data_IF_344440537539
#
_entry.id   IF_344440537539
#
_cell.length_a   1.000
_cell.length_b   1.000
_cell.length_c   1.000
_cell.angle_alpha   90.00
_cell.angle_beta   90.00
_cell.angle_gamma   90.00
#
_symmetry.space_group_name_H-M   'P 1'
#
loop_
_entity.id
_entity.type
_entity.pdbx_description
1 polymer ?
#
# COMPACT_ATOMS: atom_id res chain seq x y z
N UNK A 1 0.56 -21.67 -14.33
CA UNK A 1 -0.30 -21.15 -13.44
C UNK A 1 -2.03 -20.73 -13.66
N UNK A 2 -2.89 -20.75 -12.71
CA UNK A 2 -3.94 -20.68 -12.86
C UNK A 2 -4.47 -19.00 -12.39
N UNK A 3 -5.27 -18.26 -13.36
CA UNK A 3 -5.46 -16.84 -11.99
C UNK A 3 -6.72 -16.93 -11.73
N UNK A 4 -6.64 -16.42 -10.34
CA UNK A 4 -8.16 -16.58 -9.85
C UNK A 4 -8.47 -15.02 -9.61
N UNK A 5 -9.70 -14.56 -9.42
CA UNK A 5 -10.46 -13.18 -9.03
C UNK A 5 -10.51 -12.73 -7.90
N UNK A 6 -9.87 -11.46 -7.21
CA UNK A 6 -9.66 -11.31 -6.18
C UNK A 6 -10.76 -11.26 -5.03
N UNK A 7 -11.80 -11.56 -5.87
CA UNK A 7 -13.30 -11.50 -4.47
C UNK A 7 -13.18 -12.60 -4.48
N UNK A 8 -12.24 -13.87 -4.82
CA UNK A 8 -12.57 -15.51 -4.63
C UNK A 8 -11.64 -15.72 -3.51
N UNK A 9 -10.87 -14.57 -3.73
CA UNK A 9 -9.46 -15.23 -2.20
C UNK A 9 -9.29 -14.30 -1.65
N UNK A 10 -10.20 -12.52 -1.83
CA UNK A 10 -9.95 -12.02 -0.67
C UNK A 10 -11.18 -11.37 -0.23
N UNK A 11 -11.49 -11.01 0.86
CA UNK A 11 -12.55 -10.06 1.45
C UNK A 11 -12.71 -8.85 1.85
N UNK A 12 -13.36 -8.02 1.06
CA UNK A 12 -12.97 -6.64 0.92
C UNK A 12 -13.83 -6.08 1.81
N UNK A 13 -13.80 -4.80 2.73
CA UNK A 13 -14.41 -4.34 3.85
C UNK A 13 -14.08 -2.57 3.25
N UNK A 14 -15.45 -1.80 2.62
CA UNK A 14 -14.71 -0.35 2.72
C UNK A 14 -15.05 0.56 4.21
N UNK A 15 -14.47 1.23 4.11
CA UNK A 15 -14.39 2.37 4.86
C UNK A 15 -15.31 2.92 5.30
N UNK A 16 -15.54 3.37 6.79
CA UNK A 16 -17.04 3.75 6.98
C UNK A 16 -16.78 5.33 6.75
N UNK A 17 -17.73 6.13 6.38
CA UNK A 17 -18.44 7.42 5.98
C UNK A 17 -17.73 8.55 7.26
N UNK A 18 -16.77 9.19 6.91
CA UNK A 18 -16.43 9.66 7.78
C UNK A 18 -17.47 10.83 9.07
N UNK A 19 -18.64 11.13 8.83
CA UNK A 19 -19.59 11.66 9.54
C UNK A 19 -20.29 10.32 10.03
N UNK A 20 -20.11 9.16 10.30
CA UNK A 20 -20.25 7.97 10.77
C UNK A 20 -19.66 7.15 11.68
N UNK A 21 -18.39 7.96 11.68
CA UNK A 21 -16.97 7.73 12.54
C UNK A 21 -17.39 8.41 13.77
N UNK A 22 -17.23 7.82 15.22
CA UNK A 22 -17.04 8.33 16.73
C UNK A 22 -15.88 9.26 16.85
N UNK A 23 -15.14 9.94 16.23
CA UNK A 23 -14.23 10.33 16.72
C UNK A 23 -13.41 10.39 18.29
N UNK A 24 -14.87 10.57 19.47
CA UNK A 24 -13.49 10.15 20.47
C UNK A 24 -13.69 8.80 21.33
N UNK A 25 -14.41 7.75 20.02
CA UNK A 25 -14.01 6.49 20.95
C UNK A 25 -13.15 5.34 19.42
N UNK A 26 -13.28 5.97 18.36
CA UNK A 26 -12.27 5.29 17.03
C UNK A 26 -11.45 6.19 17.08
N UNK A 27 -10.05 5.38 17.04
CA UNK A 27 -8.90 5.83 16.44
C UNK A 27 -8.63 5.29 14.87
N UNK A 28 -8.83 6.72 14.22
CA UNK A 28 -9.03 6.85 12.61
C UNK A 28 -7.33 6.54 12.07
N UNK A 29 -7.40 5.30 11.05
CA UNK A 29 -6.55 4.87 9.92
C UNK A 29 -6.53 6.41 8.95
N UNK A 30 -5.29 6.68 8.96
CA UNK A 30 -4.95 8.27 8.62
C UNK A 30 -4.39 7.80 7.19
N UNK A 31 -3.99 8.86 5.92
CA UNK A 31 -3.13 8.83 4.81
C UNK A 31 -1.41 8.77 5.84
N UNK A 32 -1.07 9.51 6.91
CA UNK A 32 0.29 9.27 7.23
C UNK A 32 0.30 7.87 7.77
N UNK A 33 -0.77 6.67 8.49
CA UNK A 33 -0.31 5.71 9.08
C UNK A 33 -0.24 4.52 7.47
N UNK A 34 -0.96 4.90 6.23
CA UNK A 34 -0.54 4.90 5.32
C UNK A 34 0.37 4.47 4.51
N UNK A 35 1.27 5.92 4.35
CA UNK A 35 2.73 5.81 4.32
C UNK A 35 3.51 5.27 5.26
N UNK A 36 3.43 5.01 6.60
CA UNK A 36 3.96 4.62 7.73
C UNK A 36 3.96 2.80 7.42
N UNK A 37 3.12 2.53 7.29
CA UNK A 37 2.75 1.11 6.95
C UNK A 37 3.55 0.82 5.14
N UNK A 38 3.48 1.28 4.45
CA UNK A 38 4.45 0.69 3.15
C UNK A 38 5.76 1.15 3.53
N UNK A 39 6.20 2.10 4.14
CA UNK A 39 7.93 2.33 4.13
C UNK A 39 7.99 1.44 5.43
N UNK A 40 7.60 1.11 5.89
CA UNK A 40 8.29 -0.10 7.53
C UNK A 40 8.23 0.97 8.13
N UNK A 41 8.01 2.10 8.87
CA UNK A 41 8.40 3.28 9.62
C UNK A 41 8.22 2.88 10.94
N UNK A 42 7.59 1.57 11.25
CA UNK A 42 6.86 1.47 12.58
C UNK A 42 7.06 0.05 13.05
N UNK A 43 6.91 -0.77 12.03
CA UNK A 43 6.77 -1.88 12.51
C UNK A 43 7.21 -3.00 11.29
N UNK A 44 8.02 -4.20 11.81
CA UNK A 44 8.42 -5.19 11.26
C UNK A 44 7.78 -6.34 11.01
N UNK A 45 6.51 -6.23 11.94
CA UNK A 45 5.70 -7.22 11.86
C UNK A 45 4.49 -7.29 11.08
N UNK A 46 4.12 -8.04 10.16
CA UNK A 46 3.30 -8.41 9.38
C UNK A 46 1.65 -8.36 9.96
N UNK A 47 0.96 -7.42 9.61
CA UNK A 47 -0.19 -7.82 10.25
C UNK A 47 -1.39 -8.85 8.84
N UNK A 48 -2.71 -9.22 9.23
CA UNK A 48 -3.41 -10.21 8.53
C UNK A 48 -4.31 -9.51 7.23
N UNK A 49 -3.64 -8.71 6.66
CA UNK A 49 -4.58 -7.91 5.58
C UNK A 49 -3.38 -7.06 4.91
N UNK A 50 -3.93 -5.98 4.42
CA UNK A 50 -3.62 -4.89 3.62
C UNK A 50 -4.58 -4.34 3.49
N UNK A 51 -4.38 -2.84 2.74
CA UNK A 51 -4.96 -1.75 2.52
C UNK A 51 -4.53 -0.84 1.65
N UNK A 52 -6.05 -0.86 0.35
CA UNK A 52 -6.26 0.07 -0.72
C UNK A 52 -6.21 1.50 -0.06
N UNK A 53 -5.23 2.21 -0.04
CA UNK A 53 -5.77 3.75 -0.82
C UNK A 53 -6.25 4.17 -1.95
N UNK A 54 -7.86 4.25 -1.91
CA UNK A 54 -8.74 4.35 -3.11
C UNK A 54 -8.15 5.64 -4.02
N UNK A 55 -7.74 6.81 -3.58
CA UNK A 55 -7.68 7.79 -4.19
C UNK A 55 -5.95 8.55 -4.64
N UNK A 56 -4.73 7.17 -4.42
CA UNK A 56 -3.77 7.06 -4.52
C UNK A 56 -3.20 5.92 -5.45
N UNK A 57 -4.79 4.91 -5.41
CA UNK A 57 -4.90 3.74 -5.91
C UNK A 57 -3.48 2.76 -5.73
N UNK A 58 -3.04 2.69 -4.62
CA UNK A 58 -1.85 2.25 -4.06
C UNK A 58 -2.27 1.09 -2.62
N UNK A 59 -1.50 0.02 -2.67
CA UNK A 59 -1.87 -0.96 -1.42
C UNK A 59 -0.75 -0.89 -0.37
N UNK A 60 -0.86 -0.80 0.75
CA UNK A 60 -0.14 -1.16 1.85
C UNK A 60 -0.54 -2.21 2.57
N UNK A 61 0.49 -3.21 3.16
CA UNK A 61 0.63 -3.98 4.37
C UNK A 61 -0.32 -3.78 5.68
N UNK A 62 -1.23 -3.97 6.12
CA UNK A 62 -1.36 -3.55 7.59
C UNK A 62 -0.68 -4.27 8.78
N UNK A 63 0.23 -3.16 9.31
CA UNK A 63 0.80 -3.52 10.51
C UNK A 63 -0.04 -3.50 12.08
N UNK A 64 0.72 -3.99 13.25
CA UNK A 64 0.00 -4.26 14.37
C UNK A 64 -0.28 -3.06 14.86
N UNK A 65 0.39 -1.82 14.69
CA UNK A 65 -0.22 -0.32 15.47
C UNK A 65 -1.11 -0.43 14.76
N UNK A 66 -1.55 -0.03 13.37
CA UNK A 66 -2.79 -0.14 12.52
C UNK A 66 -4.30 -1.04 12.37
N UNK A 67 -3.61 -2.24 12.47
CA UNK A 67 -4.84 -3.26 12.71
C UNK A 67 -5.82 -3.16 12.81
N UNK A 68 -5.91 -2.30 14.54
CA UNK A 68 -6.86 -2.06 15.00
C UNK A 68 -7.71 -0.57 14.70
N UNK A 69 -7.37 -0.05 13.87
CA UNK A 69 -7.47 1.73 13.33
C UNK A 69 -8.71 1.40 12.55
N UNK A 70 -10.16 2.56 12.65
CA UNK A 70 -11.18 2.61 11.77
C UNK A 70 -10.88 3.43 10.35
N UNK A 71 -10.72 2.62 9.57
CA UNK A 71 -10.76 2.71 8.29
C UNK A 71 -12.08 3.86 7.47
N UNK A 72 -11.67 4.95 7.01
CA UNK A 72 -12.57 6.13 6.23
C UNK A 72 -12.62 5.63 5.04
N UNK A 73 -14.08 6.08 4.36
CA UNK A 73 -14.59 5.50 2.90
C UNK A 73 -13.22 6.05 1.55
N UNK A 74 -12.23 6.11 2.22
CA UNK A 74 -11.04 6.59 1.12
C UNK A 74 -9.83 5.31 0.92
N UNK A 75 -10.37 4.15 1.91
CA UNK A 75 -9.40 3.42 1.94
C UNK A 75 -10.36 1.93 1.81
N UNK A 76 -9.97 1.06 1.33
CA UNK A 76 -10.49 -0.56 1.38
C UNK A 76 -9.42 -1.70 2.03
N UNK A 77 -10.02 -2.36 3.12
CA UNK A 77 -9.34 -3.06 3.48
C UNK A 77 -9.38 -4.73 2.85
N UNK A 78 -8.49 -5.11 2.44
CA UNK A 78 -8.50 -6.42 2.39
C UNK A 78 -7.93 -7.66 3.55
N UNK A 79 -8.78 -8.51 3.58
CA UNK A 79 -8.40 -9.80 4.31
C UNK A 79 -8.74 -10.65 3.80
N UNK A 80 -7.00 -11.66 4.36
CA UNK A 80 -7.18 -13.19 3.29
C UNK A 80 -6.27 -14.13 4.11
N UNK A 81 -6.68 -14.98 3.43
CA UNK A 81 -5.50 -16.33 3.96
C UNK A 81 -4.13 -16.40 4.02
N UNK A 82 -3.36 -15.94 4.88
CA UNK A 82 -1.97 -15.61 4.90
C UNK A 82 -1.30 -16.73 4.81
N UNK A 83 -1.82 -18.16 4.60
CA UNK A 83 -1.47 -19.00 4.40
C UNK A 83 -1.27 -19.44 2.67
N UNK A 84 -2.35 -18.58 1.90
CA UNK A 84 -2.65 -18.42 0.92
C UNK A 84 -1.89 -16.72 -0.15
N UNK A 85 -1.91 -15.99 0.82
CA UNK A 85 -1.59 -14.55 0.14
C UNK A 85 -0.60 -14.16 1.31
N UNK A 86 0.95 -13.84 0.58
CA UNK A 86 1.60 -13.17 0.80
C UNK A 86 1.39 -11.78 0.87
N UNK A 87 1.13 -10.69 1.72
CA UNK A 87 0.86 -9.14 2.22
C UNK A 87 1.85 -8.50 1.08
N UNK A 88 2.79 -8.35 1.37
CA UNK A 88 4.00 -7.90 0.39
C UNK A 88 3.79 -8.05 -0.88
N UNK A 89 3.58 -9.44 -1.36
CA UNK A 89 3.31 -10.11 -2.92
C UNK A 89 2.26 -9.39 -3.41
N UNK A 90 0.85 -9.03 -2.91
CA UNK A 90 -0.36 -9.01 -2.96
C UNK A 90 -0.12 -7.31 -3.18
N UNK A 91 0.84 -6.84 -2.26
CA UNK A 91 1.48 -4.97 -2.64
C UNK A 91 1.93 -4.78 -3.77
N UNK A 92 2.99 -5.15 -3.80
CA UNK A 92 3.80 -5.64 -5.24
C UNK A 92 2.94 -5.90 -6.20
N UNK A 93 2.07 -7.03 -6.55
CA UNK A 93 1.30 -7.06 -7.57
C UNK A 93 0.02 -5.90 -8.08
N UNK A 94 -0.38 -4.92 -6.59
CA UNK A 94 -1.03 -3.63 -6.84
C UNK A 94 -0.75 -2.61 -7.26
N UNK A 95 0.47 -2.58 -6.71
CA UNK A 95 1.50 -1.35 -6.77
C UNK A 95 2.17 -1.26 -8.07
N UNK A 96 2.76 -2.18 -8.33
CA UNK A 96 3.45 -2.37 -9.58
C UNK A 96 3.71 -3.15 -10.60
N UNK A 97 2.48 -4.46 -10.68
CA UNK A 97 2.48 -5.52 -11.42
C UNK A 97 1.65 -4.99 -12.67
N UNK A 98 2.45 -5.43 -14.08
CA UNK A 98 2.35 -5.14 -15.17
C UNK A 98 0.59 -5.68 -15.53
N UNK A 99 0.69 -6.63 -14.73
CA UNK A 99 -0.97 -7.56 -14.92
C UNK A 99 -1.82 -6.43 -14.68
N UNK A 100 -1.65 -6.24 -13.34
CA UNK A 100 -2.84 -5.02 -12.64
C UNK A 100 -2.99 -4.14 -13.53
N UNK A 101 -1.86 -3.14 -13.79
CA UNK A 101 -2.01 -1.85 -14.81
C UNK A 101 -2.74 -1.95 -15.48
N UNK A 102 -2.73 -3.54 -16.49
CA UNK A 102 -3.29 -3.08 -17.99
C UNK A 102 -4.86 -3.54 -17.37
N UNK A 103 -5.24 -4.66 -16.78
CA UNK A 103 -6.59 -4.65 -16.63
C UNK A 103 -7.43 -3.72 -15.69
N UNK A 104 -6.66 -2.72 -14.83
CA UNK A 104 -7.01 -1.54 -14.50
C UNK A 104 -7.04 -0.62 -15.65
N UNK A 105 -6.01 -0.21 -16.51
CA UNK A 105 -5.83 0.50 -17.87
C UNK A 105 -7.53 0.10 -18.55
N UNK A 106 -7.97 -0.76 -19.39
CA UNK A 106 -9.00 -1.85 -19.31
C UNK A 106 -10.09 -0.89 -19.03
N UNK A 107 -10.37 -1.26 -17.95
CA UNK A 107 -11.35 -0.88 -17.09
C UNK A 107 -11.48 0.90 -17.06
N UNK A 108 -10.70 1.63 -17.56
CA UNK A 108 -10.63 3.20 -17.32
C UNK A 108 -10.75 3.48 -19.15
N UNK A 109 -10.83 2.39 -20.35
CA UNK A 109 -11.04 3.15 -21.16
C UNK A 109 -12.80 3.59 -21.92
N UNK A 110 -13.55 2.92 -20.98
CA UNK A 110 -14.46 3.18 -21.34
C UNK A 110 -15.41 4.52 -20.96
N UNK A 111 -14.38 5.38 -19.68
CA UNK A 111 -15.02 6.60 -18.82
C UNK A 111 -14.26 7.43 -19.06
N UNK A 112 -15.35 8.52 -19.62
CA UNK A 112 -15.44 9.82 -19.76
C UNK A 112 -14.76 10.74 -18.91
N UNK A 113 -14.81 10.42 -17.54
CA UNK A 113 -14.69 10.93 -16.25
C UNK A 113 -13.02 11.02 -15.56
N UNK A 114 -12.78 12.81 -15.56
CA UNK A 114 -11.15 12.92 -15.34
C UNK A 114 -10.73 12.59 -13.69
N UNK A 115 -11.66 11.96 -12.98
CA UNK A 115 -10.96 11.10 -11.84
C UNK A 115 -11.95 9.51 -11.78
N UNK A 116 -10.13 9.01 -11.93
CA UNK A 116 -10.17 7.68 -12.22
C UNK A 116 -9.83 6.50 -10.78
N UNK A 117 -11.34 7.10 -9.87
CA UNK A 117 -11.45 6.53 -8.57
C UNK A 117 -11.81 4.63 -8.64
N UNK A 118 -10.76 3.86 -8.17
CA UNK A 118 -11.04 2.32 -8.44
C UNK A 118 -11.82 2.40 -7.25
N UNK A 119 -13.05 1.48 -7.59
CA UNK A 119 -13.93 0.86 -6.69
C UNK A 119 -14.02 -0.72 -6.61
N UNK A 120 -14.64 -0.90 -5.40
CA UNK A 120 -14.93 -2.35 -5.22
C UNK A 120 -15.05 -3.63 -5.94
N UNK A 121 -15.83 -3.75 -6.99
CA UNK A 121 -16.78 -4.09 -7.83
C UNK A 121 -15.56 -4.38 -8.64
N UNK A 122 -14.58 -3.29 -9.46
CA UNK A 122 -13.91 -3.32 -10.52
C UNK A 122 -12.07 -4.08 -9.73
N UNK A 123 -12.15 -3.98 -8.53
CA UNK A 123 -11.24 -4.48 -7.71
C UNK A 123 -11.36 -6.15 -7.47
N UNK A 124 -12.47 -6.53 -7.15
CA UNK A 124 -12.98 -7.45 -7.06
C UNK A 124 -12.91 -8.43 -8.13
N UNK A 125 -13.19 -7.54 -9.42
CA UNK A 125 -13.03 -8.09 -10.85
C UNK A 125 -10.95 -8.43 -10.99
N UNK A 126 -10.21 -7.80 -10.42
CA UNK A 126 -8.98 -7.62 -11.18
C UNK A 126 -8.26 -9.42 -11.08
N UNK A 127 -7.71 -9.83 -11.74
CA UNK A 127 -7.36 -10.90 -11.93
C UNK A 127 -5.90 -11.41 -11.21
N UNK A 128 -5.52 -12.24 -10.16
CA UNK A 128 -4.01 -12.52 -9.98
C UNK A 128 -3.94 -13.82 -10.03
N UNK A 129 -2.40 -14.00 -10.50
CA UNK A 129 -1.82 -15.09 -10.66
C UNK A 129 -0.92 -15.55 -8.68
N UNK A 130 -1.43 -16.47 -8.00
CA UNK A 130 -0.81 -16.89 -7.13
C UNK A 130 0.15 -17.99 -7.33
N UNK A 131 1.31 -17.94 -7.14
CA UNK A 131 2.59 -18.78 -6.97
C UNK A 131 2.71 -19.38 -5.56
N UNK A 132 3.15 -20.53 -4.97
CA UNK A 132 3.73 -21.32 -4.40
C UNK A 132 3.78 -20.23 -3.08
N UNK A 133 3.55 -20.11 -2.14
CA UNK A 133 3.52 -19.05 -0.54
C UNK A 133 5.45 -18.48 -0.90
N UNK A 134 6.35 -19.78 -1.11
CA UNK A 134 7.64 -19.38 -0.82
C UNK A 134 8.21 -18.64 -2.35
N UNK A 135 7.66 -18.66 -2.80
CA UNK A 135 7.87 -17.96 -4.67
C UNK A 135 7.22 -16.07 -4.01
N UNK A 136 6.27 -16.49 -3.81
CA UNK A 136 5.31 -15.07 -3.03
C UNK A 136 5.92 -14.22 -1.92
N UNK A 137 6.84 -15.12 -1.28
CA UNK A 137 7.56 -14.47 0.10
C UNK A 137 9.02 -14.12 -0.88
N UNK A 138 9.76 -14.44 -1.43
CA UNK A 138 11.05 -14.16 -2.39
C UNK A 138 10.22 -12.48 -2.98
N UNK A 139 9.45 -12.92 -3.56
CA UNK A 139 8.93 -11.71 -4.42
C UNK A 139 8.48 -10.56 -3.81
N UNK A 140 7.57 -10.73 -2.66
CA UNK A 140 7.09 -9.68 -1.81
C UNK A 140 8.38 -8.97 -0.88
N UNK A 141 9.77 -9.88 -0.20
CA UNK A 141 9.93 -9.69 0.31
C UNK A 141 11.41 -8.79 -0.24
N UNK A 142 11.40 -8.85 -1.79
CA UNK A 142 12.62 -8.02 -2.69
C UNK A 142 11.68 -7.00 -2.67
N UNK A 143 10.47 -6.55 -2.95
CA UNK A 143 9.78 -5.61 -3.22
C UNK A 143 9.80 -4.84 -1.76
N UNK A 144 9.66 -5.12 -0.43
CA UNK A 144 9.94 -4.37 0.65
C UNK A 144 11.19 -3.98 0.87
N UNK A 145 11.75 -4.92 0.95
CA UNK A 145 13.47 -4.51 0.79
C UNK A 145 14.00 -2.90 -0.18
N UNK A 146 13.50 -3.12 -1.52
CA UNK A 146 13.26 -2.45 -2.63
C UNK A 146 12.68 -0.80 -1.84
N UNK A 147 11.78 -0.54 -1.29
CA UNK A 147 11.17 0.68 -0.72
C UNK A 147 11.99 1.22 0.50
N UNK A 148 12.63 0.16 0.93
CA UNK A 148 13.61 0.02 2.35
C UNK A 148 14.86 0.95 2.21
N UNK A 149 15.03 0.02 1.04
CA UNK A 149 16.82 0.83 0.91
C UNK A 149 16.29 1.96 -0.30
N UNK A 150 15.26 2.30 -0.93
CA UNK A 150 15.34 3.84 -1.65
C UNK A 150 14.48 5.27 -0.29
N UNK A 151 14.16 4.89 0.45
CA UNK A 151 13.41 5.42 1.66
C UNK A 151 15.24 6.06 2.12
N UNK A 152 16.31 4.68 2.68
CA UNK A 152 17.21 5.24 2.88
C UNK A 152 18.36 5.93 2.30
N UNK A 153 18.20 5.79 0.75
CA UNK A 153 19.51 6.50 -0.19
C UNK A 153 19.38 7.79 0.33
N UNK A 154 17.42 8.31 0.01
CA UNK A 154 16.83 9.54 -0.41
C UNK A 154 17.64 10.37 1.30
N UNK A 155 17.18 9.56 1.93
CA UNK A 155 17.38 9.84 3.82
C UNK A 155 18.60 10.56 3.66
N UNK A 156 20.17 10.00 3.03
CA UNK A 156 21.36 9.49 3.30
C UNK A 156 21.56 10.87 1.97
N UNK A 157 21.22 11.29 0.78
CA UNK A 157 21.16 12.20 -0.42
C UNK A 157 21.12 13.65 0.54
N UNK A 158 19.76 13.83 1.35
CA UNK A 158 19.22 15.15 2.51
C UNK A 158 20.45 15.16 3.13
N UNK A 159 20.68 14.23 3.91
CA UNK A 159 22.31 14.43 5.08
C UNK A 159 23.09 14.94 4.71
N UNK A 160 23.79 14.30 3.42
CA UNK A 160 24.76 15.26 2.28
C UNK A 160 24.53 16.81 2.45
N UNK A 161 23.44 16.54 1.70
CA UNK A 161 23.01 17.73 1.34
C UNK A 161 22.88 19.26 2.55
N UNK A 162 22.36 18.36 3.63
CA UNK A 162 22.75 19.48 4.44
C UNK A 162 23.56 19.70 5.21
N UNK A 163 24.65 18.74 5.59
CA UNK A 163 26.06 18.79 5.57
C UNK A 163 26.55 19.81 4.80
N UNK A 164 26.95 19.39 3.93
CA UNK A 164 26.86 20.56 2.77
C UNK A 164 27.22 22.09 2.56
N UNK A 165 25.63 22.38 2.99
CA UNK A 165 25.06 23.41 3.02
C UNK A 165 25.54 24.12 4.68
N UNK A 166 25.94 23.38 5.48
CA UNK A 166 26.30 23.76 6.52
C UNK A 166 27.48 24.12 6.78
N UNK A 167 28.52 23.37 5.56
CA UNK A 167 29.73 24.03 5.52
C UNK A 167 29.86 25.07 4.79
N UNK A 168 29.10 25.10 3.78
CA UNK A 168 29.35 26.95 2.99
C UNK A 168 28.96 27.79 3.78
N UNK A 169 27.77 27.91 4.57
CA UNK A 169 27.53 29.08 5.47
C UNK A 169 28.55 29.60 6.34
N UNK A 170 29.46 28.14 7.40
CA UNK A 170 30.28 28.35 7.66
C UNK A 170 31.64 29.11 6.83
N UNK A 171 31.98 28.76 6.04
CA UNK A 171 32.87 29.36 4.76
C UNK A 171 32.72 30.46 4.69
N UNK A 172 31.78 30.89 4.44
CA UNK A 172 30.64 32.01 4.16
C UNK A 172 30.51 33.44 4.99
N UNK A 173 30.56 32.98 6.69
CA UNK A 173 30.43 33.72 7.92
C UNK A 173 31.98 34.26 8.22
N UNK A 174 33.18 33.25 7.80
CA UNK A 174 34.80 33.74 8.16
C UNK A 174 35.30 34.59 6.91
#
# INVERSE_FOLDING_TARGET
MESVYLNEVIQFTLGKNPTRIRAQVDELYTPEDFENDLHCIHSTKEGMGCIINLIKSKCSPISEQTEAKCITSNFLRCDFDIGKIYAWYFCYQFNEGKSFEQQIEMYHQGTTLSVKKLNIKTIGELKIILPDIQKQRTIGNLYRQSIIQNDLMVKQAENVRKFTMTLIRRIDED
#
